data_IF_537716933193
#
_entry.id   IF_537716933193
#
_cell.length_a   1.000
_cell.length_b   1.000
_cell.length_c   1.000
_cell.angle_alpha   90.00
_cell.angle_beta   90.00
_cell.angle_gamma   90.00
#
_symmetry.space_group_name_H-M   'P 1'
#
loop_
_entity.id
_entity.type
_entity.pdbx_description
1 polymer ?
#
# COMPACT_ATOMS: atom_id res chain seq x y z
N UNK A 1 0.66 -12.38 5.11
CA UNK A 1 0.46 -10.37 4.75
C UNK A 1 2.22 -10.11 4.94
N UNK A 2 2.95 -9.64 3.31
CA UNK A 2 4.15 -9.39 3.71
C UNK A 2 4.35 -8.09 4.36
N UNK A 3 5.27 -7.73 5.23
CA UNK A 3 5.39 -5.78 5.78
C UNK A 3 6.52 -5.55 4.74
N UNK A 4 6.40 -4.72 3.86
CA UNK A 4 7.57 -3.90 3.40
C UNK A 4 8.36 -3.02 4.44
N UNK A 5 9.32 -3.39 4.78
CA UNK A 5 9.84 -2.49 5.31
C UNK A 5 11.12 -1.23 5.15
N UNK A 6 10.55 -0.01 4.48
CA UNK A 6 10.62 1.09 3.52
C UNK A 6 12.58 1.07 3.85
N UNK A 7 13.52 1.11 3.11
CA UNK A 7 15.05 1.09 3.57
C UNK A 7 15.11 2.53 3.21
N UNK A 8 15.95 3.06 3.85
CA UNK A 8 16.51 4.79 3.78
C UNK A 8 17.61 4.87 2.71
N UNK A 9 17.10 5.17 1.79
CA UNK A 9 17.84 5.62 0.61
C UNK A 9 19.31 6.45 0.67
N UNK A 10 20.45 5.72 0.71
CA UNK A 10 21.62 6.25 0.78
C UNK A 10 21.87 8.00 0.16
N UNK A 11 22.64 8.80 0.56
CA UNK A 11 23.07 9.65 0.14
C UNK A 11 24.14 9.87 -0.18
N UNK A 12 24.21 10.10 -1.62
CA UNK A 12 25.66 9.71 -2.00
C UNK A 12 26.80 10.67 -1.64
N UNK A 13 27.65 10.11 -1.24
CA UNK A 13 28.84 10.92 -0.46
C UNK A 13 29.28 12.44 -1.22
N UNK A 14 29.38 13.85 -0.72
CA UNK A 14 29.70 14.57 -1.59
C UNK A 14 31.32 14.25 -2.39
N UNK A 15 31.28 15.06 -3.53
CA UNK A 15 32.39 14.56 -4.21
C UNK A 15 33.84 15.73 -4.02
N UNK A 16 34.77 14.74 -4.02
CA UNK A 16 35.78 15.47 -4.09
C UNK A 16 36.54 16.67 -4.10
N UNK A 17 35.63 17.31 -5.16
CA UNK A 17 36.07 18.55 -6.04
C UNK A 17 35.05 19.76 -5.20
N UNK A 18 34.83 19.97 -4.15
CA UNK A 18 33.65 20.82 -3.48
C UNK A 18 34.56 22.04 -3.51
N UNK A 19 34.28 22.99 -4.91
CA UNK A 19 34.10 24.62 -5.10
C UNK A 19 33.43 25.10 -4.27
N UNK A 20 33.79 26.02 -3.88
CA UNK A 20 32.95 27.00 -3.01
C UNK A 20 31.33 27.22 -3.69
N UNK A 21 30.56 26.28 -3.05
CA UNK A 21 29.38 26.31 -3.51
C UNK A 21 28.88 27.88 -3.54
N UNK A 22 28.06 28.22 -4.39
CA UNK A 22 27.51 29.82 -4.26
C UNK A 22 26.07 29.61 -3.76
N UNK A 23 25.58 30.94 -3.57
CA UNK A 23 24.01 30.70 -3.12
C UNK A 23 23.00 30.30 -4.69
N UNK A 24 23.89 30.70 -5.67
CA UNK A 24 23.33 30.46 -7.16
C UNK A 24 23.65 28.88 -7.56
N UNK A 25 24.40 28.72 -7.23
CA UNK A 25 24.53 26.87 -7.32
C UNK A 25 23.66 26.09 -6.60
N UNK A 26 23.30 26.77 -5.56
CA UNK A 26 22.41 25.82 -4.27
C UNK A 26 21.24 26.04 -5.52
N UNK A 27 20.66 27.27 -5.79
CA UNK A 27 19.22 27.75 -5.85
C UNK A 27 19.42 26.59 -7.20
N UNK A 28 20.46 26.60 -8.31
CA UNK A 28 20.14 26.02 -9.49
C UNK A 28 19.98 24.47 -9.17
N UNK A 29 20.60 24.04 -8.57
CA UNK A 29 20.50 22.87 -7.78
C UNK A 29 19.53 22.46 -7.34
N UNK A 30 18.36 22.99 -6.38
CA UNK A 30 16.70 22.64 -6.40
C UNK A 30 16.03 22.87 -7.25
N UNK A 31 16.13 24.20 -8.76
CA UNK A 31 15.13 24.38 -9.52
C UNK A 31 15.62 22.87 -10.10
N UNK A 32 16.75 22.66 -10.48
CA UNK A 32 17.27 21.02 -11.43
C UNK A 32 16.47 19.64 -10.72
N UNK A 33 16.05 19.48 -9.46
CA UNK A 33 15.33 18.30 -8.56
C UNK A 33 14.19 18.84 -9.03
N UNK A 34 13.19 19.82 -9.07
CA UNK A 34 12.18 19.98 -9.16
C UNK A 34 12.02 19.25 -10.39
N UNK A 35 12.67 20.11 -11.81
CA UNK A 35 12.32 20.40 -12.81
C UNK A 35 12.56 18.62 -13.32
N UNK A 36 13.28 17.93 -12.92
CA UNK A 36 13.52 15.60 -13.56
C UNK A 36 12.48 15.80 -13.24
N UNK A 37 10.93 15.86 -12.12
CA UNK A 37 9.95 15.23 -11.17
C UNK A 37 8.95 15.56 -12.16
N UNK A 38 8.55 16.08 -13.09
CA UNK A 38 7.52 15.80 -14.34
C UNK A 38 7.01 14.52 -14.28
N UNK A 39 7.55 13.56 -13.87
CA UNK A 39 6.61 12.41 -13.88
C UNK A 39 6.64 11.54 -12.93
N UNK A 40 4.88 11.81 -12.54
CA UNK A 40 5.11 10.87 -11.03
C UNK A 40 5.31 9.62 -11.30
N UNK A 41 6.12 9.29 -10.35
CA UNK A 41 6.86 8.26 -9.71
C UNK A 41 5.86 7.06 -9.29
N UNK A 42 4.50 7.07 -9.35
CA UNK A 42 3.27 6.46 -9.22
C UNK A 42 2.79 6.79 -10.83
N UNK A 43 1.64 5.72 -11.02
CA UNK A 43 0.64 5.84 -12.28
C UNK A 43 -0.27 6.94 -11.67
N UNK A 44 -0.34 7.56 -12.60
CA UNK A 44 -1.36 8.50 -12.53
C UNK A 44 -2.76 7.75 -12.69
N UNK A 45 -2.99 6.67 -11.87
CA UNK A 45 -4.42 6.11 -11.93
C UNK A 45 -5.29 7.15 -11.26
N UNK A 46 -6.57 7.68 -11.85
CA UNK A 46 -7.64 8.22 -11.13
C UNK A 46 -7.86 7.20 -10.27
N UNK A 47 -7.98 7.04 -9.68
CA UNK A 47 -8.58 5.97 -8.24
C UNK A 47 -10.68 6.02 -8.79
N UNK A 48 -10.78 5.34 -9.02
CA UNK A 48 -12.48 5.41 -9.27
C UNK A 48 -12.71 4.85 -8.03
N UNK A 49 -14.27 5.19 -7.81
CA UNK A 49 -15.26 5.04 -6.41
C UNK A 49 -15.34 3.27 -6.54
N UNK A 50 -15.19 2.26 -7.83
CA UNK A 50 -15.51 1.34 -7.78
C UNK A 50 -14.23 0.36 -8.03
N UNK A 51 -12.69 0.93 -7.56
CA UNK A 51 -11.45 0.04 -8.17
C UNK A 51 -11.50 -0.73 -7.17
N UNK A 52 -11.28 -0.21 -5.93
CA UNK A 52 -11.31 -1.62 -4.76
C UNK A 52 -12.52 -1.73 -4.33
N UNK A 53 -14.02 -2.15 -4.91
CA UNK A 53 -15.31 -2.80 -4.85
C UNK A 53 -14.81 -3.94 -4.73
N UNK A 54 -15.22 -4.66 -3.54
CA UNK A 54 -14.93 -6.43 -3.17
C UNK A 54 -16.97 -6.79 -3.07
N UNK A 55 -16.88 -7.93 -3.93
CA UNK A 55 -17.99 -8.61 -3.66
C UNK A 55 -18.93 -8.87 -2.36
N UNK A 56 -20.23 -8.68 -1.68
CA UNK A 56 -20.07 -9.60 -0.68
C UNK A 56 -20.06 -10.96 -0.16
N UNK A 57 -19.56 -11.29 0.97
CA UNK A 57 -19.57 -12.05 1.14
C UNK A 57 -20.51 -13.53 1.14
N UNK A 58 -20.22 -14.63 0.46
CA UNK A 58 -21.58 -15.46 0.70
C UNK A 58 -22.18 -15.64 1.56
N UNK A 59 -23.56 -15.70 1.50
CA UNK A 59 -24.18 -16.42 2.90
C UNK A 59 -23.82 -17.05 3.49
N UNK A 60 -23.71 -17.66 4.77
CA UNK A 60 -23.37 -18.67 5.24
C UNK A 60 -24.57 -19.70 5.20
N UNK A 61 -23.61 -21.19 4.88
CA UNK A 61 -24.34 -22.48 4.69
C UNK A 61 -26.05 -22.72 5.48
N UNK A 62 -26.78 -22.85 4.76
CA UNK A 62 -28.37 -23.67 5.49
C UNK A 62 -27.44 -24.59 7.12
N UNK A 63 -27.80 -24.27 8.17
CA UNK A 63 -27.78 -25.36 8.94
C UNK A 63 -29.13 -26.33 8.75
N UNK A 64 -28.69 -27.10 8.79
CA UNK A 64 -29.85 -28.74 8.54
C UNK A 64 -29.55 -29.04 10.10
N UNK A 65 -31.01 -28.41 11.10
CA UNK A 65 -31.04 -28.89 12.40
C UNK A 65 -31.77 -30.54 11.84
N UNK A 66 -30.90 -31.34 11.83
CA UNK A 66 -30.96 -32.84 11.77
C UNK A 66 -31.66 -32.48 13.73
N UNK A 67 -33.12 -33.62 13.71
CA UNK A 67 -33.93 -33.75 14.55
C UNK A 67 -32.77 -35.21 15.13
N UNK A 68 -31.63 -34.69 16.18
CA UNK A 68 -30.87 -35.39 17.06
C UNK A 68 -31.72 -35.71 18.23
N UNK A 69 -32.85 -36.26 17.74
CA UNK A 69 -33.25 -36.84 18.78
C UNK A 69 -32.69 -36.86 20.09
N UNK A 70 -33.27 -35.60 21.01
CA UNK A 70 -33.73 -36.37 22.65
C UNK A 70 -33.70 -37.46 22.39
N UNK A 71 -33.10 -38.53 23.38
CA UNK A 71 -33.28 -39.59 23.60
C UNK A 71 -34.60 -39.43 24.82
N UNK A 72 -35.72 -40.02 23.68
CA UNK A 72 -36.52 -40.36 24.00
C UNK A 72 -36.57 -41.54 25.21
N UNK A 73 -37.13 -41.02 26.17
CA UNK A 73 -37.48 -41.86 27.90
C UNK A 73 -37.91 -43.06 27.17
N UNK A 74 -37.46 -44.19 26.91
CA UNK A 74 -38.17 -45.69 26.71
C UNK A 74 -38.94 -45.73 28.34
N UNK A 75 -40.18 -45.67 28.00
CA UNK A 75 -41.18 -45.94 29.09
C UNK A 75 -41.52 -47.82 29.12
N UNK A 76 -41.06 -48.63 30.26
CA UNK A 76 -41.31 -49.57 30.07
C UNK A 76 -42.10 -49.89 31.11
#
# INVERSE_FOLDING_TARGET
MTSQIAQPTPISAPRPNLGVMTSQDLFASVNASFSKNSQPSTPSHTIQENDYSVPAPPPPSPVSFREHHWPSPVRR
#
